data_IF_574538485252
#
_entry.id   IF_574538485252
#
_cell.length_a   1.000
_cell.length_b   1.000
_cell.length_c   1.000
_cell.angle_alpha   90.00
_cell.angle_beta   90.00
_cell.angle_gamma   90.00
#
_symmetry.space_group_name_H-M   'P 1'
#
loop_
_entity.id
_entity.type
_entity.pdbx_description
1 polymer ?
#
# COMPACT_ATOMS: atom_id res chain seq x y z
N UNK A 1 14.88 17.08 30.96
CA UNK A 1 15.91 17.35 30.14
C UNK A 1 15.69 17.18 28.36
N UNK A 2 15.31 15.97 27.91
CA UNK A 2 14.95 15.12 27.43
C UNK A 2 13.30 16.43 26.81
N UNK A 3 12.48 16.15 27.38
CA UNK A 3 11.10 16.91 26.99
C UNK A 3 11.91 18.08 26.48
N UNK A 4 12.54 18.90 27.30
CA UNK A 4 13.16 20.02 26.71
C UNK A 4 13.18 20.19 25.31
N UNK A 5 14.43 19.30 24.72
CA UNK A 5 15.46 19.33 23.41
C UNK A 5 14.12 18.46 23.22
N UNK A 6 13.01 17.75 23.07
CA UNK A 6 12.19 17.20 22.01
C UNK A 6 10.92 18.86 21.70
N UNK A 7 10.52 19.61 22.91
CA UNK A 7 10.29 20.90 22.94
C UNK A 7 11.02 21.57 22.41
N UNK A 8 12.06 21.73 22.41
CA UNK A 8 13.28 22.86 21.69
C UNK A 8 12.98 22.51 19.80
N UNK A 9 13.10 21.11 19.67
CA UNK A 9 12.85 20.27 17.96
C UNK A 9 11.85 20.84 17.52
N UNK A 10 10.78 20.93 18.53
CA UNK A 10 9.84 21.07 17.80
C UNK A 10 9.34 22.68 17.35
N UNK A 11 10.04 23.39 17.55
CA UNK A 11 9.82 24.87 17.12
C UNK A 11 9.99 25.31 15.71
N UNK A 12 10.89 24.06 15.44
CA UNK A 12 11.43 24.39 13.78
C UNK A 12 10.47 23.15 12.73
N UNK A 13 9.74 22.40 13.42
CA UNK A 13 8.20 21.75 13.09
C UNK A 13 7.24 22.95 12.73
N UNK A 14 5.86 22.55 11.21
CA UNK A 14 6.74 21.51 10.38
C UNK A 14 8.35 22.20 9.48
N UNK A 15 8.97 21.23 9.02
CA UNK A 15 10.09 21.67 7.97
C UNK A 15 9.63 22.27 7.22
N UNK A 16 9.39 23.30 6.66
CA UNK A 16 8.81 23.97 5.41
C UNK A 16 9.52 23.45 4.37
N UNK A 17 11.14 23.26 4.10
CA UNK A 17 11.52 22.37 2.85
C UNK A 17 10.78 20.91 2.98
N UNK A 18 10.22 20.53 3.68
CA UNK A 18 9.19 19.04 3.56
C UNK A 18 7.79 18.83 2.83
N UNK A 19 7.59 20.19 2.90
CA UNK A 19 6.14 20.65 2.44
C UNK A 19 5.69 20.51 1.26
N UNK A 20 6.69 20.83 -0.15
CA UNK A 20 6.59 20.41 -1.44
C UNK A 20 6.52 18.69 -1.69
N UNK A 21 7.50 17.96 -0.53
CA UNK A 21 7.25 16.11 -0.83
C UNK A 21 5.80 15.84 -0.40
N UNK A 22 5.33 16.01 0.57
CA UNK A 22 4.43 15.85 1.63
C UNK A 22 3.00 16.47 0.17
N UNK A 23 3.14 17.27 -0.95
CA UNK A 23 1.76 17.69 -1.72
C UNK A 23 3.06 16.84 -2.79
N UNK A 24 3.50 16.27 -3.29
CA UNK A 24 3.60 15.33 -4.00
C UNK A 24 3.41 13.96 -3.45
N UNK A 25 3.57 13.48 -2.51
CA UNK A 25 3.00 12.21 -2.23
C UNK A 25 1.18 12.00 -2.16
N UNK A 26 0.72 13.54 -1.80
CA UNK A 26 -0.75 13.22 -1.74
C UNK A 26 -1.24 12.84 -2.97
N UNK A 27 -0.63 14.01 -4.43
CA UNK A 27 -0.86 13.81 -5.22
C UNK A 27 -0.55 12.84 -6.02
N UNK A 28 0.53 11.89 -6.07
CA UNK A 28 1.14 10.51 -6.83
C UNK A 28 0.43 9.59 -5.44
N UNK A 29 -0.28 9.15 -4.53
CA UNK A 29 -0.94 8.69 -3.49
C UNK A 29 -2.94 8.67 -4.59
N UNK A 30 -2.90 10.25 -5.10
CA UNK A 30 -4.34 9.54 -5.24
C UNK A 30 -4.24 9.83 -6.98
N UNK A 31 -3.39 9.71 -8.09
CA UNK A 31 -2.86 8.99 -8.98
C UNK A 31 -3.02 7.62 -8.67
N UNK A 32 -2.23 7.51 -7.96
CA UNK A 32 -1.99 5.81 -7.85
C UNK A 32 -3.62 5.02 -7.40
N UNK A 33 -4.29 5.37 -6.28
CA UNK A 33 -5.94 5.09 -6.57
C UNK A 33 -6.17 4.92 -7.53
N UNK A 34 -6.65 5.97 -8.39
CA UNK A 34 -6.82 6.03 -9.55
C UNK A 34 -6.38 4.88 -10.57
N UNK A 35 -5.16 4.90 -10.89
CA UNK A 35 -4.73 3.93 -11.67
C UNK A 35 -4.92 2.47 -11.56
N UNK A 36 -4.60 2.41 -10.17
CA UNK A 36 -4.65 0.62 -9.91
C UNK A 36 -6.46 0.36 -10.11
N UNK A 37 -7.50 1.36 -9.95
CA UNK A 37 -8.81 1.12 -9.96
C UNK A 37 -9.29 1.15 -11.23
N UNK A 38 -8.66 1.99 -12.27
CA UNK A 38 -8.92 1.92 -13.46
C UNK A 38 -8.18 0.37 -14.29
N UNK A 39 -7.13 -0.16 -13.81
CA UNK A 39 -6.47 -1.57 -13.98
C UNK A 39 -7.14 -2.54 -13.85
N UNK A 40 -7.46 -2.57 -12.60
CA UNK A 40 -8.52 -3.46 -11.89
C UNK A 40 -9.55 -3.67 -13.18
N UNK A 41 -10.26 -2.79 -13.78
CA UNK A 41 -11.58 -3.31 -14.89
C UNK A 41 -11.06 -4.12 -15.73
N UNK A 42 -9.62 -4.54 -16.55
CA UNK A 42 -8.80 -4.62 -17.29
C UNK A 42 -7.79 -6.12 -17.21
N UNK A 43 -7.59 -5.67 -16.12
CA UNK A 43 -5.78 -6.93 -15.33
C UNK A 43 -6.48 -7.92 -14.69
N UNK A 44 -6.81 -8.91 -15.38
CA UNK A 44 -7.22 -10.02 -14.42
C UNK A 44 -6.69 -10.28 -12.89
N UNK A 45 -7.28 -10.05 -12.00
CA UNK A 45 -6.68 -10.28 -10.59
C UNK A 45 -7.75 -11.49 -9.95
N UNK A 46 -6.72 -11.74 -8.98
CA UNK A 46 -7.47 -12.30 -7.93
C UNK A 46 -7.48 -12.42 -6.24
N UNK A 47 -7.99 -11.93 -5.48
CA UNK A 47 -7.15 -12.29 -3.90
C UNK A 47 -8.11 -13.54 -3.28
N UNK A 48 -7.39 -13.62 -2.27
CA UNK A 48 -7.56 -14.99 -1.36
C UNK A 48 -8.82 -14.34 -0.62
N UNK A 49 -9.83 -15.00 -0.42
CA UNK A 49 -10.95 -15.12 0.73
C UNK A 49 -10.68 -14.81 1.87
N UNK A 50 -9.36 -15.63 2.46
CA UNK A 50 -9.40 -16.06 3.91
C UNK A 50 -7.64 -15.68 4.15
N UNK A 51 -6.53 -14.97 3.12
CA UNK A 51 -5.42 -14.34 3.67
C UNK A 51 -5.07 -13.20 2.60
N UNK A 52 -4.15 -12.38 3.02
CA UNK A 52 -3.88 -11.42 2.41
C UNK A 52 -2.88 -11.52 0.75
N UNK A 53 -3.33 -12.83 0.39
CA UNK A 53 -2.56 -13.51 -1.08
C UNK A 53 -3.30 -12.94 -2.02
N UNK A 54 -2.49 -12.48 -3.27
CA UNK A 54 -2.83 -11.99 -4.58
C UNK A 54 -2.15 -12.24 -5.37
N UNK A 55 -3.38 -12.59 -5.94
CA UNK A 55 -2.12 -13.32 -7.77
C UNK A 55 -3.07 -12.24 -8.82
N UNK A 56 -2.12 -12.12 -10.10
CA UNK A 56 -2.30 -11.53 -10.92
C UNK A 56 -2.19 -12.07 -12.22
N UNK A 57 -3.95 -12.77 -12.49
CA UNK A 57 -3.97 -13.52 -13.83
C UNK A 57 -5.29 -14.16 -13.46
N UNK A 58 -5.64 -14.91 -15.07
CA UNK A 58 -6.98 -14.89 -15.02
C UNK A 58 -7.87 -16.23 -14.00
N UNK A 59 -6.67 -17.38 -13.35
CA UNK A 59 -6.98 -18.14 -12.87
C UNK A 59 -5.99 -17.84 -11.26
N UNK A 60 -6.23 -18.17 -10.21
CA UNK A 60 -5.35 -17.90 -9.14
C UNK A 60 -4.36 -19.62 -9.28
N UNK A 61 -3.01 -19.68 -8.45
CA UNK A 61 -2.12 -19.88 -8.61
C UNK A 61 -2.96 -21.23 -7.71
N UNK A 62 -1.73 -22.27 -8.34
CA UNK A 62 -2.57 -23.88 -7.41
C UNK A 62 -1.57 -24.39 -6.58
N UNK A 63 -0.49 -23.42 -5.93
CA UNK A 63 0.49 -23.65 -4.68
C UNK A 63 -0.77 -23.15 -2.90
N UNK A 64 0.09 -23.86 -2.68
CA UNK A 64 -0.26 -24.70 -1.30
C UNK A 64 0.20 -23.65 0.05
N UNK A 65 -0.07 -22.34 -0.61
CA UNK A 65 0.82 -21.15 0.56
C UNK A 65 -0.58 -20.58 1.44
N UNK A 66 -1.57 -20.45 1.13
CA UNK A 66 -2.37 -20.29 1.97
C UNK A 66 -2.46 -20.47 3.05
N UNK A 67 -2.47 -19.61 4.05
CA UNK A 67 -2.60 -19.55 6.04
C UNK A 67 -3.72 -20.00 6.38
N UNK A 68 -4.88 -19.70 5.68
CA UNK A 68 -6.36 -19.51 6.16
C UNK A 68 -6.27 -18.16 7.44
N UNK A 69 -7.73 -18.31 7.85
CA UNK A 69 -7.82 -17.18 8.84
C UNK A 69 -7.18 -16.94 9.77
N UNK A 70 -6.74 -16.34 10.51
CA UNK A 70 -5.48 -15.95 11.53
C UNK A 70 -4.43 -16.94 11.35
N UNK A 71 -3.86 -17.08 10.22
CA UNK A 71 -2.95 -17.97 10.12
C UNK A 71 -2.47 -19.47 10.75
N UNK A 72 -3.30 -19.85 11.41
CA UNK A 72 -3.50 -21.03 11.97
C UNK A 72 -3.29 -22.35 11.17
N UNK A 73 -4.00 -22.68 9.95
CA UNK A 73 -3.68 -23.50 8.89
C UNK A 73 -2.22 -22.93 7.99
N UNK A 74 -1.77 -24.32 8.01
CA UNK A 74 -0.34 -23.83 6.96
C UNK A 74 -1.13 -25.41 5.54
N UNK A 75 0.15 -24.40 4.52
CA UNK A 75 -0.38 -25.23 3.05
C UNK A 75 -1.40 -25.80 2.81
N UNK A 76 -2.57 -24.68 3.12
CA UNK A 76 -3.95 -24.94 2.33
C UNK A 76 -3.77 -24.40 0.91
N UNK A 77 -4.87 -25.06 0.17
CA UNK A 77 -4.90 -24.38 -1.12
C UNK A 77 -6.10 -22.77 -1.43
N UNK A 78 -5.82 -22.16 -1.88
CA UNK A 78 -6.66 -20.45 -1.76
C UNK A 78 -8.34 -20.92 -2.91
N UNK A 79 -8.70 -19.83 -1.80
CA UNK A 79 -9.97 -20.06 -2.47
C UNK A 79 -10.37 -18.26 -2.74
N UNK A 80 -10.00 -18.29 -4.17
CA UNK A 80 -9.75 -17.01 -5.01
C UNK A 80 -11.60 -16.36 -5.12
N UNK A 81 -11.14 -15.25 -4.99
CA UNK A 81 -12.69 -14.06 -5.17
C UNK A 81 -12.03 -13.03 -5.64
N UNK A 82 -13.46 -12.15 -6.61
CA UNK A 82 -13.09 -11.06 -6.82
C UNK A 82 -11.89 -9.96 -6.32
N UNK A 83 -11.24 -9.44 -6.63
CA UNK A 83 -10.19 -8.08 -5.86
C UNK A 83 -10.72 -7.03 -5.31
N UNK A 84 -10.84 -6.56 -4.19
CA UNK A 84 -10.90 -5.34 -3.57
C UNK A 84 -9.82 -4.43 -3.86
N UNK A 85 -9.77 -2.87 -4.03
CA UNK A 85 -8.99 -1.98 -4.30
C UNK A 85 -8.17 -1.92 -2.91
N UNK A 86 -8.65 -2.08 -1.90
CA UNK A 86 -7.67 -2.47 -0.50
C UNK A 86 -6.72 -3.94 -0.41
N UNK A 87 -7.22 -5.03 -1.69
CA UNK A 87 -6.52 -6.03 -1.51
C UNK A 87 -5.07 -5.78 -2.04
N UNK A 88 -4.86 -4.37 -3.12
CA UNK A 88 -3.95 -4.21 -3.83
C UNK A 88 -2.73 -3.31 -2.75
N UNK A 89 -4.06 -2.33 -2.33
CA UNK A 89 -3.17 -0.88 -1.85
C UNK A 89 -3.88 -1.11 -0.50
N UNK A 90 -2.96 -1.86 0.40
CA UNK A 90 -3.14 -2.50 1.71
C UNK A 90 -3.54 -1.58 2.65
N UNK A 91 -4.65 -1.21 3.19
CA UNK A 91 -5.12 0.32 4.39
C UNK A 91 -4.19 0.33 5.40
N UNK A 92 -3.31 1.04 5.54
CA UNK A 92 -2.27 1.19 7.13
C UNK A 92 -3.27 2.42 7.63
N UNK A 93 -3.67 2.46 8.57
CA UNK A 93 -4.52 3.28 9.78
C UNK A 93 -3.69 3.78 10.79
N UNK A 94 -3.98 5.20 11.21
CA UNK A 94 -3.31 5.82 12.51
C UNK A 94 -3.39 6.91 12.73
N UNK A 95 -3.80 7.11 14.27
CA UNK A 95 -4.85 8.40 14.90
C UNK A 95 -4.17 9.34 14.30
N UNK A 96 -4.72 10.27 13.87
CA UNK A 96 -4.52 11.84 13.47
C UNK A 96 -4.60 12.54 14.94
N UNK A 97 -3.39 13.58 14.46
CA UNK A 97 -3.01 13.78 16.17
C UNK A 97 -3.51 15.63 15.12
N UNK A 98 -4.19 16.07 16.37
CA UNK A 98 -4.30 17.49 16.00
C UNK A 98 -2.76 18.67 16.12
N UNK A 99 -2.54 18.00 17.55
CA UNK A 99 -0.88 18.24 17.39
C UNK A 99 0.10 17.46 17.91
N UNK A 100 0.86 17.00 16.87
CA UNK A 100 2.05 16.38 16.76
C UNK A 100 2.96 16.01 17.88
N UNK A 101 2.78 16.82 18.55
CA UNK A 101 3.79 17.49 19.61
C UNK A 101 3.32 16.90 21.11
N UNK A 102 1.83 16.71 20.93
CA UNK A 102 1.06 16.67 22.09
C UNK A 102 1.52 16.09 23.02
N UNK A 103 1.77 16.56 24.66
CA UNK A 103 3.05 16.05 25.67
C UNK A 103 2.35 14.66 25.90
N UNK A 104 1.29 14.22 25.91
CA UNK A 104 0.28 13.00 26.70
C UNK A 104 0.67 12.09 25.24
N UNK A 105 0.73 10.71 25.39
CA UNK A 105 0.14 9.79 24.31
C UNK A 105 -1.03 9.51 24.40
N UNK A 106 -1.27 9.32 23.89
CA UNK A 106 -3.22 8.46 23.70
C UNK A 106 -3.17 7.53 24.75
N UNK A 107 -4.08 7.61 25.29
CA UNK A 107 -4.13 6.62 26.34
C UNK A 107 -5.34 5.65 25.67
N UNK A 108 -5.47 4.27 26.76
CA UNK A 108 -6.51 3.47 26.06
C UNK A 108 -7.68 3.76 26.21
N UNK A 109 -8.64 4.69 27.11
CA UNK A 109 -9.71 5.58 27.00
C UNK A 109 -9.79 6.49 26.34
N UNK A 110 -8.75 6.89 25.93
CA UNK A 110 -9.09 8.14 24.97
C UNK A 110 -9.20 8.01 23.67
N UNK A 111 -9.11 6.24 23.30
CA UNK A 111 -8.56 5.86 21.65
C UNK A 111 -10.19 6.45 20.96
N UNK A 112 -11.16 6.36 21.39
CA UNK A 112 -12.43 7.07 20.66
C UNK A 112 -12.52 8.15 20.92
N UNK A 113 -11.92 8.77 20.70
CA UNK A 113 -11.86 10.70 20.88
C UNK A 113 -11.19 10.87 19.66
N UNK A 114 -9.87 10.08 19.02
CA UNK A 114 -9.23 10.26 18.25
C UNK A 114 -9.77 9.42 17.08
N UNK A 115 -9.74 10.37 15.91
CA UNK A 115 -9.72 9.84 14.22
C UNK A 115 -9.15 8.82 13.85
N UNK A 116 -9.31 7.81 13.24
CA UNK A 116 -8.16 7.07 12.38
C UNK A 116 -8.17 7.31 11.08
N UNK A 117 -6.79 8.08 10.19
CA UNK A 117 -7.08 8.21 8.79
C UNK A 117 -5.90 7.44 8.47
N UNK A 118 -5.56 7.73 6.88
CA UNK A 118 -4.36 6.85 6.40
C UNK A 118 -2.96 7.05 6.72
N UNK A 119 -2.30 6.27 7.01
CA UNK A 119 -0.62 7.16 7.80
C UNK A 119 -0.18 7.71 7.01
N UNK A 120 -0.17 7.62 5.35
CA UNK A 120 0.27 8.64 4.54
C UNK A 120 -0.38 9.78 4.39
N UNK A 121 -1.52 10.07 5.06
CA UNK A 121 -2.26 10.99 4.84
C UNK A 121 -1.57 11.98 6.08
N UNK A 122 -1.37 11.40 7.59
CA UNK A 122 -1.14 11.90 8.94
C UNK A 122 0.28 12.12 8.50
N UNK A 123 1.43 11.37 7.95
CA UNK A 123 2.46 11.69 7.57
C UNK A 123 2.70 12.88 7.02
N UNK A 124 2.41 13.33 6.10
CA UNK A 124 1.85 14.45 5.31
C UNK A 124 1.10 15.93 6.11
N UNK A 125 0.23 15.31 6.82
CA UNK A 125 -0.57 16.41 7.68
C UNK A 125 0.98 16.88 8.46
N UNK A 126 1.60 15.78 9.49
CA UNK A 126 2.45 16.36 10.34
C UNK A 126 3.62 17.03 9.31
N UNK A 127 3.84 16.89 8.32
CA UNK A 127 4.45 17.61 7.25
C UNK A 127 4.31 18.85 7.18
N UNK A 128 2.88 19.41 7.09
CA UNK A 128 2.36 20.84 6.91
C UNK A 128 1.61 21.19 5.89
N UNK A 129 1.00 19.59 5.31
CA UNK A 129 0.51 20.03 3.86
C UNK A 129 -1.07 19.29 4.34
N UNK A 130 -1.89 20.16 3.60
CA UNK A 130 -3.66 20.43 4.09
C UNK A 130 -4.25 18.79 3.46
N UNK A 131 -4.74 18.22 4.29
CA UNK A 131 -5.58 17.24 4.30
C UNK A 131 -6.87 18.01 3.23
N UNK A 132 -6.92 16.62 2.06
CA UNK A 132 -8.64 16.65 1.51
C UNK A 132 -9.28 16.50 2.67
N UNK A 133 -10.04 17.13 1.86
CA UNK A 133 -11.63 17.48 3.21
C UNK A 133 -12.69 16.30 2.97
N UNK A 134 -12.65 15.83 2.75
CA UNK A 134 -12.99 13.71 2.57
C UNK A 134 -11.84 13.11 3.55
N UNK A 135 -11.09 13.23 3.19
CA UNK A 135 -9.98 12.74 4.50
C UNK A 135 -9.70 12.61 5.81
N UNK A 136 -10.72 13.58 6.11
CA UNK A 136 -11.20 13.45 8.01
C UNK A 136 -12.48 12.53 8.07
N UNK A 137 -13.30 12.27 7.63
CA UNK A 137 -14.73 11.86 6.83
C UNK A 137 -14.87 10.66 7.07
N UNK A 138 -13.65 9.87 6.23
CA UNK A 138 -13.58 8.39 5.66
C UNK A 138 -13.20 7.66 7.33
N UNK A 139 -13.97 7.38 8.17
CA UNK A 139 -14.19 6.74 9.28
C UNK A 139 -14.37 4.91 8.15
N UNK A 140 -13.51 4.38 8.44
CA UNK A 140 -13.47 3.20 7.63
C UNK A 140 -14.00 2.92 6.18
N UNK A 141 -13.75 2.41 5.49
CA UNK A 141 -13.63 1.65 4.06
C UNK A 141 -14.93 1.93 3.25
N UNK A 142 -14.72 2.82 2.82
CA UNK A 142 -15.96 3.02 1.34
C UNK A 142 -15.04 4.26 0.56
N UNK A 143 -13.78 3.79 0.00
CA UNK A 143 -13.68 4.26 -1.86
C UNK A 143 -14.69 3.53 -2.48
N UNK A 144 -15.88 4.25 -2.12
CA UNK A 144 -16.70 3.11 -2.97
C UNK A 144 -16.73 2.69 -4.43
N UNK A 145 -16.93 1.43 -4.71
CA UNK A 145 -17.33 0.93 -5.88
C UNK A 145 -17.68 1.93 -7.10
N UNK A 146 -18.76 2.76 -6.71
CA UNK A 146 -19.33 3.82 -7.74
C UNK A 146 -18.68 4.52 -8.43
N UNK A 147 -17.36 5.15 -7.92
CA UNK A 147 -16.34 5.82 -8.88
C UNK A 147 -15.46 5.21 -9.73
N UNK A 148 -15.35 4.11 -9.53
CA UNK A 148 -14.03 3.46 -10.47
C UNK A 148 -14.73 3.07 -11.86
N UNK A 149 -15.47 3.29 -12.13
CA UNK A 149 -16.32 3.04 -13.92
C UNK A 149 -16.32 4.05 -14.21
N UNK A 150 -16.69 5.29 -13.51
CA UNK A 150 -16.59 6.48 -14.21
C UNK A 150 -15.31 6.72 -14.23
N UNK A 151 -13.87 6.74 -13.47
CA UNK A 151 -12.65 7.58 -14.21
C UNK A 151 -12.16 6.64 -14.93
N UNK A 152 -12.42 5.31 -15.38
CA UNK A 152 -11.97 4.33 -16.57
C UNK A 152 -12.28 4.98 -17.69
N UNK A 153 -13.96 5.31 -17.34
CA UNK A 153 -14.49 5.56 -19.13
C UNK A 153 -14.28 7.32 -18.85
N UNK A 154 -14.31 7.68 -18.32
CA UNK A 154 -13.26 9.42 -18.54
C UNK A 154 -12.40 9.44 -18.90
N UNK A 155 -11.32 8.68 -18.51
CA UNK A 155 -9.56 8.41 -18.71
C UNK A 155 -9.74 7.99 -20.24
N UNK A 156 -10.54 6.95 -20.58
CA UNK A 156 -10.72 6.47 -22.06
C UNK A 156 -11.25 7.77 -23.19
N UNK A 157 -12.29 8.47 -22.43
CA UNK A 157 -12.62 9.74 -23.25
C UNK A 157 -11.88 10.42 -23.45
N UNK A 158 -10.95 11.01 -22.52
CA UNK A 158 -10.01 11.90 -22.64
C UNK A 158 -8.80 11.86 -23.46
N UNK A 159 -8.40 10.43 -23.36
CA UNK A 159 -7.33 10.03 -24.60
C UNK A 159 -8.17 9.95 -25.79
N UNK A 160 -9.38 9.46 -26.20
CA UNK A 160 -9.86 9.27 -27.20
C UNK A 160 -10.05 10.87 -28.22
N UNK A 161 -10.39 11.68 -27.00
CA UNK A 161 -10.25 13.26 -27.74
C UNK A 161 -9.41 13.80 -28.82
N UNK A 162 -8.39 13.07 -28.05
CA UNK A 162 -6.84 13.56 -29.19
C UNK A 162 -6.90 12.46 -30.14
N UNK A 163 -6.97 12.82 -31.77
CA UNK A 163 -7.11 12.58 -32.83
C UNK A 163 -6.32 11.51 -33.27
N UNK A 164 -7.31 9.85 -32.63
CA UNK A 164 -6.62 8.79 -32.72
C UNK A 164 -7.57 8.38 -33.25
N UNK A 165 -7.57 7.40 -34.59
CA UNK A 165 -8.29 6.10 -34.83
C UNK A 165 -8.95 5.48 -33.95
N UNK A 166 -10.25 4.83 -34.04
CA UNK A 166 -10.44 3.58 -33.52
C UNK A 166 -9.69 2.74 -34.00
N UNK A 167 -9.25 1.84 -32.93
CA UNK A 167 -8.71 0.10 -33.05
C UNK A 167 -8.59 -0.54 -31.51
N UNK A 168 -8.06 -1.86 -31.73
CA UNK A 168 -7.67 -2.65 -30.62
C UNK A 168 -6.00 -2.02 -30.41
N UNK A 169 -5.22 -1.84 -31.36
CA UNK A 169 -3.55 -1.33 -31.00
C UNK A 169 -3.94 -0.07 -30.25
N UNK A 170 -4.93 0.86 -30.40
CA UNK A 170 -4.88 2.02 -29.40
C UNK A 170 -5.41 1.52 -28.00
N UNK A 171 -6.04 1.08 -27.96
CA UNK A 171 -6.80 0.14 -26.59
C UNK A 171 -5.64 0.11 -25.75
N UNK A 172 -4.89 -1.22 -26.22
CA UNK A 172 -3.49 -1.26 -25.59
C UNK A 172 -1.93 -0.16 -25.53
N UNK A 173 -2.28 0.62 -25.94
CA UNK A 173 -1.39 1.84 -26.33
C UNK A 173 -2.20 2.75 -24.61
N UNK A 174 -3.14 3.10 -24.70
CA UNK A 174 -3.82 3.74 -23.91
C UNK A 174 -3.73 3.22 -22.58
N UNK A 175 -3.97 1.70 -22.37
CA UNK A 175 -3.75 1.06 -20.95
C UNK A 175 -2.38 1.19 -20.60
N UNK A 176 -1.18 0.68 -21.39
CA UNK A 176 0.23 1.28 -21.12
C UNK A 176 0.09 2.37 -20.79
N UNK A 177 -0.29 3.11 -21.43
CA UNK A 177 0.14 4.51 -21.23
C UNK A 177 -0.41 4.78 -19.29
N UNK A 178 -1.68 4.21 -19.44
CA UNK A 178 -1.84 4.28 -17.81
C UNK A 178 -1.34 3.53 -16.52
N UNK A 179 -0.83 2.25 -17.25
CA UNK A 179 0.20 1.44 -16.04
C UNK A 179 1.56 1.80 -16.37
N UNK A 180 1.80 2.92 -16.89
CA UNK A 180 3.14 3.85 -16.78
C UNK A 180 2.64 4.58 -15.89
N UNK A 181 2.04 5.42 -15.75
CA UNK A 181 1.44 6.75 -14.96
C UNK A 181 1.42 6.08 -13.63
N UNK A 182 0.73 5.24 -13.63
CA UNK A 182 0.19 4.60 -12.34
C UNK A 182 1.48 3.56 -11.68
N UNK A 183 2.12 3.07 -12.61
CA UNK A 183 3.97 2.88 -11.72
C UNK A 183 4.59 3.88 -11.66
N UNK A 184 4.84 4.91 -12.20
CA UNK A 184 5.13 6.16 -12.07
C UNK A 184 4.84 7.11 -10.41
N UNK A 185 3.21 6.84 -10.53
CA UNK A 185 3.08 7.36 -9.20
C UNK A 185 2.85 6.14 -7.77
N UNK A 186 3.44 4.91 -8.21
CA UNK A 186 4.08 3.92 -7.02
C UNK A 186 5.27 4.55 -6.67
N UNK A 187 6.05 4.41 -7.61
CA UNK A 187 7.48 5.46 -7.39
C UNK A 187 7.35 6.57 -6.71
N UNK A 188 7.07 7.24 -7.29
CA UNK A 188 6.96 8.92 -6.17
C UNK A 188 6.31 8.98 -5.07
N UNK A 189 4.86 8.21 -4.72
CA UNK A 189 4.42 7.74 -3.48
C UNK A 189 5.35 7.59 -2.33
N UNK A 190 6.56 6.21 -2.66
CA UNK A 190 6.91 5.43 -1.60
C UNK A 190 8.46 6.39 -1.80
N UNK A 191 9.10 7.11 -2.79
CA UNK A 191 10.35 7.78 -2.36
C UNK A 191 9.77 8.92 -1.44
N UNK A 192 8.86 9.66 -2.09
CA UNK A 192 8.28 11.11 -0.91
C UNK A 192 8.01 10.21 0.34
N UNK A 193 7.37 9.19 1.02
CA UNK A 193 7.33 8.48 1.98
C UNK A 193 8.73 8.15 2.57
N UNK A 194 9.46 8.10 1.74
CA UNK A 194 10.97 7.70 2.56
C UNK A 194 11.71 8.85 3.12
N UNK A 195 11.59 9.67 2.14
CA UNK A 195 11.93 11.26 2.02
C UNK A 195 11.62 11.98 3.84
N UNK A 196 9.96 11.84 3.75
CA UNK A 196 9.19 12.22 4.92
C UNK A 196 9.98 11.38 6.05
N UNK A 197 9.93 10.17 6.08
CA UNK A 197 10.46 9.48 7.24
C UNK A 197 11.65 9.66 7.70
N UNK A 198 12.49 10.36 6.56
CA UNK A 198 14.37 10.83 7.25
C UNK A 198 13.80 11.79 8.49
N UNK A 199 12.88 12.70 8.23
CA UNK A 199 12.63 13.88 8.94
C UNK A 199 11.62 13.84 10.37
N UNK A 200 10.44 12.75 9.68
CA UNK A 200 9.40 13.04 10.80
C UNK A 200 9.36 11.74 11.21
N UNK A 201 8.54 11.51 12.71
CA UNK A 201 9.10 10.11 13.49
C UNK A 201 7.76 9.33 12.90
N UNK A 202 7.78 8.06 12.53
CA UNK A 202 7.08 6.88 12.50
C UNK A 202 7.23 5.83 13.04
N UNK A 203 6.06 5.18 13.41
CA UNK A 203 6.36 3.77 14.95
C UNK A 203 5.56 2.82 14.58
N UNK A 204 5.93 1.72 14.62
CA UNK A 204 5.25 0.49 14.02
C UNK A 204 5.03 -0.34 15.33
N UNK A 205 4.08 -1.26 15.70
CA UNK A 205 4.37 -2.33 17.14
C UNK A 205 5.07 -3.41 15.68
N UNK A 206 5.84 -4.33 16.64
CA UNK A 206 6.87 -5.28 15.92
C UNK A 206 5.60 -6.68 16.08
N UNK A 207 4.93 -6.59 16.63
CA UNK A 207 3.72 -7.81 16.72
C UNK A 207 2.14 -7.79 16.26
N UNK A 208 2.08 -6.05 16.29
CA UNK A 208 0.32 -5.98 15.50
C UNK A 208 0.18 -4.83 14.93
N UNK A 209 -0.98 -4.93 13.84
CA UNK A 209 -0.46 -3.77 12.97
C UNK A 209 -0.94 -2.17 12.72
N UNK A 210 -0.48 -2.05 14.16
CA UNK A 210 -0.70 -0.63 14.80
C UNK A 210 0.28 0.44 14.60
N UNK A 211 -0.22 1.37 13.80
CA UNK A 211 0.95 2.28 13.64
C UNK A 211 0.98 4.07 13.86
N UNK A 212 1.97 4.61 14.71
CA UNK A 212 1.85 5.50 15.08
C UNK A 212 2.40 6.98 14.26
N UNK A 213 2.09 7.97 13.64
CA UNK A 213 2.96 8.79 13.09
C UNK A 213 3.16 9.79 14.10
N UNK A 214 4.40 9.84 15.04
CA UNK A 214 4.89 10.73 15.55
C UNK A 214 6.04 9.99 16.81
N UNK A 215 6.96 10.84 17.46
CA UNK A 215 8.21 10.59 17.99
C UNK A 215 7.64 9.49 19.22
N UNK A 216 6.65 9.33 20.34
CA UNK A 216 6.44 8.76 21.24
C UNK A 216 6.08 7.63 21.06
N UNK A 217 4.42 7.03 19.91
CA UNK A 217 3.97 6.32 20.09
C UNK A 217 2.25 6.28 20.84
N UNK A 218 1.42 5.42 20.56
CA UNK A 218 0.39 5.55 21.66
C UNK A 218 0.53 4.77 23.28
N UNK A 219 -0.39 5.04 23.97
CA UNK A 219 -0.45 3.25 24.69
C UNK A 219 -1.87 2.70 24.88
N UNK A 220 -2.59 3.13 23.93
CA UNK A 220 -3.88 1.92 23.55
C UNK A 220 -3.03 0.40 23.79
N UNK A 221 -3.91 -0.10 24.81
CA UNK A 221 -3.80 -1.64 24.89
C UNK A 221 -4.35 -2.32 24.37
N UNK A 222 -3.96 -2.31 22.54
CA UNK A 222 -4.57 -3.28 21.38
C UNK A 222 -3.85 -3.96 21.20
N UNK A 223 -2.51 -4.44 21.33
CA UNK A 223 -1.77 -5.68 21.12
C UNK A 223 -2.30 -7.00 21.83
N UNK A 224 -2.69 -7.59 20.46
CA UNK A 224 -3.30 -9.52 20.70
C UNK A 224 -2.02 -9.82 21.25
N UNK A 225 -0.91 -9.96 21.21
CA UNK A 225 0.01 -10.55 21.35
C UNK A 225 0.56 -10.58 22.95
N UNK A 226 0.47 -9.39 23.35
CA UNK A 226 0.55 -9.61 24.98
C UNK A 226 -0.65 -9.02 26.36
N UNK A 227 -1.59 -9.55 25.47
CA UNK A 227 -3.19 -9.45 26.17
C UNK A 227 -2.88 -10.24 28.28
N UNK A 228 -2.42 -11.27 27.98
CA UNK A 228 -2.33 -11.91 29.38
C UNK A 228 -0.92 -12.08 29.59
N UNK A 229 0.18 -11.23 29.40
CA UNK A 229 1.62 -11.07 29.93
C UNK A 229 1.74 -9.76 30.80
N UNK A 230 2.59 -9.57 31.49
CA UNK A 230 2.59 -8.64 32.36
C UNK A 230 2.59 -6.98 31.76
N UNK A 231 3.31 -7.01 30.35
CA UNK A 231 2.88 -5.63 29.30
C UNK A 231 1.33 -5.26 28.89
N UNK A 232 0.57 -5.87 29.56
CA UNK A 232 -0.80 -5.95 29.44
C UNK A 232 -1.94 -5.09 28.18
N UNK A 233 -1.17 -5.57 26.91
CA UNK A 233 -1.08 -5.66 25.43
C UNK A 233 -0.96 -4.22 24.79
N UNK A 234 0.45 -3.29 25.77
CA UNK A 234 1.36 -2.63 25.42
C UNK A 234 1.84 -2.77 24.05
N UNK A 235 2.23 -1.71 23.24
CA UNK A 235 2.71 -1.74 22.43
C UNK A 235 4.32 -2.12 22.66
N UNK A 236 4.95 -2.85 21.47
CA UNK A 236 6.81 -2.97 21.16
C UNK A 236 7.09 -2.17 19.99
N UNK A 237 7.12 -0.64 20.02
CA UNK A 237 7.29 0.28 19.04
C UNK A 237 8.75 0.11 18.62
N UNK A 238 8.91 0.17 17.18
CA UNK A 238 10.13 -0.17 15.98
C UNK A 238 9.93 1.26 15.46
N UNK A 239 11.01 1.83 14.88
CA UNK A 239 10.95 2.95 13.68
C UNK A 239 10.27 2.53 12.79
N UNK A 240 9.04 3.15 11.75
CA UNK A 240 8.43 2.71 10.48
C UNK A 240 9.29 2.65 9.55
N UNK A 241 9.49 1.75 8.52
CA UNK A 241 10.26 1.92 7.16
C UNK A 241 9.07 2.23 6.72
N UNK A 242 9.65 2.61 4.77
CA UNK A 242 8.23 2.52 3.75
C UNK A 242 7.50 1.41 3.89
N UNK A 243 7.52 0.26 4.13
CA UNK A 243 7.13 -1.02 3.63
C UNK A 243 6.04 -1.08 4.99
N UNK A 244 6.12 -0.51 6.12
CA UNK A 244 5.20 -0.60 7.06
C UNK A 244 3.72 0.79 7.08
N UNK A 245 4.62 1.57 5.95
CA UNK A 245 3.26 2.56 6.07
C UNK A 245 2.43 2.61 4.20
N UNK A 246 3.66 2.13 3.41
CA UNK A 246 2.79 1.86 2.00
C UNK A 246 3.70 0.76 1.78
N UNK A 247 2.71 -0.87 2.23
CA UNK A 247 2.96 -1.88 2.32
C UNK A 247 3.02 -2.52 0.55
N UNK A 248 4.01 -2.92 0.25
CA UNK A 248 4.35 -3.42 -1.35
C UNK A 248 3.21 -4.59 -1.54
N UNK A 249 2.65 -5.71 -0.27
CA UNK A 249 1.54 -6.67 -0.51
C UNK A 249 2.37 -7.46 -2.22
N UNK A 250 3.56 -7.92 -1.82
CA UNK A 250 4.26 -9.03 -2.74
C UNK A 250 3.18 -10.62 -2.98
N UNK A 251 3.52 -10.55 -4.47
CA UNK A 251 2.90 -11.09 -5.45
C UNK A 251 3.92 -12.32 -6.07
N UNK A 252 3.20 -13.53 -6.11
CA UNK A 252 4.17 -14.11 -7.32
C UNK A 252 3.93 -13.58 -8.90
N UNK A 253 5.34 -13.75 -9.41
CA UNK A 253 5.36 -12.83 -10.98
C UNK A 253 5.55 -13.93 -11.62
N UNK A 254 4.64 -14.72 -12.69
CA UNK A 254 5.35 -15.79 -13.79
C UNK A 254 5.98 -15.32 -14.78
N UNK A 255 6.61 -15.38 -14.82
CA UNK A 255 8.03 -15.04 -16.48
C UNK A 255 7.48 -15.78 -17.89
N UNK A 256 7.57 -15.43 -18.93
CA UNK A 256 7.10 -15.98 -20.26
C UNK A 256 7.32 -17.61 -20.30
N UNK A 257 8.19 -18.36 -20.00
CA UNK A 257 8.66 -19.36 -19.82
C UNK A 257 7.73 -20.33 -18.62
N UNK A 258 7.45 -20.01 -17.68
CA UNK A 258 6.80 -20.24 -16.29
C UNK A 258 5.75 -21.13 -16.75
N UNK A 259 4.58 -22.15 -16.51
CA UNK A 259 4.01 -22.50 -16.75
C UNK A 259 2.53 -21.84 -16.46
N UNK A 260 1.82 -21.39 -17.42
CA UNK A 260 0.52 -20.72 -17.23
C UNK A 260 -0.20 -20.56 -15.93
N UNK A 261 -0.56 -21.88 -15.55
CA UNK A 261 -0.52 -21.81 -13.84
C UNK A 261 0.27 -22.13 -12.89
N UNK A 262 0.84 -21.41 -11.59
CA UNK A 262 1.99 -21.60 -11.16
C UNK A 262 1.31 -22.62 -10.26
N UNK A 263 2.27 -23.75 -9.78
CA UNK A 263 2.44 -25.26 -8.85
C UNK A 263 3.21 -25.14 -8.18
N UNK A 264 3.12 -25.37 -6.89
CA UNK A 264 4.60 -25.80 -6.05
C UNK A 264 5.40 -26.25 -6.40
N UNK A 265 5.74 -27.27 -7.18
CA UNK A 265 6.39 -27.79 -7.96
C UNK A 265 8.03 -27.15 -8.33
N UNK A 266 7.66 -25.40 -8.60
CA UNK A 266 8.21 -24.60 -9.31
C UNK A 266 8.30 -23.64 -8.10
N UNK A 267 7.92 -23.53 -7.30
CA UNK A 267 7.78 -22.51 -5.94
C UNK A 267 8.75 -21.75 -6.26
N UNK A 268 10.24 -22.47 -5.59
CA UNK A 268 11.44 -21.55 -5.75
C UNK A 268 12.10 -21.32 -7.32
N UNK A 269 11.15 -21.22 -7.96
CA UNK A 269 11.60 -20.67 -9.23
C UNK A 269 11.06 -19.31 -9.87
N UNK A 270 9.89 -19.28 -9.53
CA UNK A 270 8.59 -18.24 -9.31
C UNK A 270 9.59 -16.65 -9.08
N UNK A 271 9.38 -15.74 -9.91
CA UNK A 271 9.44 -14.50 -9.32
C UNK A 271 8.72 -14.13 -8.25
N UNK A 272 9.10 -12.59 -7.71
CA UNK A 272 7.70 -12.14 -7.12
C UNK A 272 7.90 -10.33 -7.65
N UNK A 273 6.90 -9.82 -7.14
CA UNK A 273 6.84 -8.34 -7.76
C UNK A 273 5.71 -7.82 -6.32
N UNK A 274 6.32 -6.37 -6.09
CA UNK A 274 4.89 -5.42 -5.53
C UNK A 274 3.66 -5.61 -6.33
N UNK A 275 2.25 -6.25 -5.77
CA UNK A 275 1.01 -6.21 -6.94
C UNK A 275 0.99 -5.38 -7.39
N UNK A 276 1.19 -3.60 -7.20
CA UNK A 276 0.97 -2.52 -7.97
C UNK A 276 1.91 -2.74 -9.30
N UNK A 277 3.24 -3.32 -9.40
CA UNK A 277 4.40 -3.41 -10.27
C UNK A 277 3.30 -4.49 -11.14
N UNK A 278 3.62 -5.53 -10.41
CA UNK A 278 2.83 -7.04 -11.51
C UNK A 278 1.61 -6.00 -12.18
N UNK A 279 0.43 -5.94 -11.90
CA UNK A 279 -0.56 -5.38 -12.41
C UNK A 279 -0.22 -4.69 -13.31
N UNK A 280 0.69 -3.56 -13.17
CA UNK A 280 1.07 -2.49 -13.93
C UNK A 280 2.24 -3.19 -15.41
N UNK A 281 2.98 -4.25 -14.93
CA UNK A 281 3.70 -4.62 -16.00
C UNK A 281 2.82 -6.00 -16.65
N UNK A 282 1.81 -6.36 -16.30
CA UNK A 282 0.95 -7.04 -17.27
C UNK A 282 0.14 -6.20 -18.26
N UNK A 283 -0.16 -4.97 -17.76
CA UNK A 283 -0.83 -4.16 -18.65
C UNK A 283 0.11 -3.22 -19.14
N UNK A 284 1.58 -3.47 -19.27
CA UNK A 284 2.71 -3.59 -20.45
C UNK A 284 3.09 -2.18 -19.94
N UNK A 285 3.16 -1.57 -18.85
CA UNK A 285 4.06 -0.58 -17.98
C UNK A 285 5.73 -1.21 -18.48
N UNK A 286 6.45 -0.11 -18.55
CA UNK A 286 7.95 -0.49 -18.55
C UNK A 286 8.27 -0.55 -17.10
N UNK A 287 8.48 -1.55 -16.61
CA UNK A 287 8.87 -2.15 -15.41
C UNK A 287 10.62 -1.33 -15.07
N UNK A 288 11.06 -0.55 -13.87
CA UNK A 288 12.23 -0.83 -13.29
C UNK A 288 13.10 -1.57 -12.99
N UNK A 289 14.42 -1.49 -13.77
CA UNK A 289 14.98 -2.20 -13.26
C UNK A 289 15.86 -2.76 -12.05
N UNK A 290 15.49 -2.33 -10.69
CA UNK A 290 15.53 -2.49 -9.55
C UNK A 290 14.58 -3.85 -8.81
N UNK A 291 13.79 -3.69 -9.64
CA UNK A 291 12.59 -5.38 -9.19
C UNK A 291 12.30 -6.31 -10.30
N UNK A 292 13.83 -6.31 -11.08
CA UNK A 292 14.21 -7.49 -12.25
C UNK A 292 14.62 -8.67 -11.39
N UNK A 293 15.41 -8.07 -10.19
CA UNK A 293 16.24 -9.53 -9.30
C UNK A 293 15.19 -10.09 -8.85
N UNK A 294 14.56 -9.35 -8.12
CA UNK A 294 12.93 -10.08 -7.36
C UNK A 294 11.96 -10.77 -8.18
N UNK A 295 11.89 -10.63 -9.28
CA UNK A 295 10.73 -10.71 -10.52
C UNK A 295 11.99 -12.04 -11.28
N UNK A 296 12.70 -12.13 -10.51
CA UNK A 296 13.36 -12.96 -11.65
C UNK A 296 14.02 -13.32 -13.37
N UNK A 297 13.71 -11.79 -13.72
CA UNK A 297 13.61 -11.99 -14.90
C UNK A 297 14.25 -13.33 -15.87
N UNK A 298 15.40 -13.42 -15.83
CA UNK A 298 16.70 -14.27 -15.85
C UNK A 298 16.50 -15.63 -15.12
N UNK A 299 15.64 -15.88 -13.78
CA UNK A 299 16.18 -16.98 -13.63
C UNK A 299 16.32 -17.96 -14.22
N UNK A 300 16.35 -19.39 -13.51
CA UNK A 300 16.37 -20.44 -14.04
C UNK A 300 15.02 -21.14 -14.37
N UNK A 301 14.65 -22.06 -15.38
CA UNK A 301 12.69 -22.65 -15.14
C UNK A 301 13.03 -24.07 -14.24
N UNK A 302 12.02 -23.94 -13.17
CA UNK A 302 11.77 -25.40 -12.98
C UNK A 302 12.30 -26.78 -13.72
N UNK A 303 13.01 -27.82 -13.20
CA UNK A 303 13.04 -29.09 -13.85
C UNK A 303 12.25 -29.99 -14.29
N UNK A 304 11.25 -29.42 -15.81
CA UNK A 304 10.02 -30.54 -15.67
C UNK A 304 10.12 -31.92 -15.55
#
# INVERSE_FOLDING_TARGET
MILKRARNRTKDYPIRRMLPVAEEVLIAREALIQGVSALLQVVPVKSCEFCPEVYVGETGHFMKTCRGFKQLAKDQPHKWIDPQLKDILVPVETYHLTDPFQPEAINHNQRFNFTRIPAVLELCYQAGADLPQNALDMQGSHVANQGMHSFYQHYLRHQASTDLPEGIENQKQIISSLANMTLEAWETLRFGVQKLLLVYNAKVCQHCPELHVGPTGHKVRTCGMYKYEAWRGAHMWKRAEVDDIVPQNIVWHRRPHDPVVLEDSGRDYYGHAPAVVEICAQAGARVPKKYFSIMKMHGLAPKL
#
